data_IF_553667849117
#
_entry.id   IF_553667849117
#
_cell.length_a   1.000
_cell.length_b   1.000
_cell.length_c   1.000
_cell.angle_alpha   90.00
_cell.angle_beta   90.00
_cell.angle_gamma   90.00
#
_symmetry.space_group_name_H-M   'P 1'
#
loop_
_entity.id
_entity.type
_entity.pdbx_description
1 polymer ?
#
# COMPACT_ATOMS: atom_id res chain seq x y z
N UNK A 1 -17.74 11.67 12.28
CA UNK A 1 -16.73 11.38 12.78
C UNK A 1 -15.41 11.67 11.33
N UNK A 2 -14.63 11.77 11.82
CA UNK A 2 -13.34 11.96 10.83
C UNK A 2 -13.07 10.69 11.05
N UNK A 3 -12.71 10.57 9.72
CA UNK A 3 -11.92 8.58 9.47
C UNK A 3 -10.37 9.02 9.89
N UNK A 4 -10.00 8.14 10.95
CA UNK A 4 -8.67 8.50 11.06
C UNK A 4 -7.74 7.26 9.62
N UNK A 5 -7.29 7.62 8.85
CA UNK A 5 -5.49 6.87 8.44
C UNK A 5 -4.52 6.17 9.44
N UNK A 6 -4.79 6.49 10.43
CA UNK A 6 -3.35 6.08 11.56
C UNK A 6 -3.97 4.74 12.23
N UNK A 7 -2.49 3.83 11.96
CA UNK A 7 -2.97 2.87 12.56
C UNK A 7 -2.57 1.37 11.35
N UNK A 8 -2.63 0.16 11.93
CA UNK A 8 -1.80 -1.10 10.91
C UNK A 8 -3.23 -1.73 10.14
N UNK A 9 -2.61 -2.12 9.38
CA UNK A 9 -3.52 -2.56 7.89
C UNK A 9 -2.97 -3.84 7.61
N UNK A 10 -3.96 -4.83 7.17
CA UNK A 10 -3.56 -5.55 6.30
C UNK A 10 -3.98 -5.40 5.16
N UNK A 11 -2.99 -5.22 3.95
CA UNK A 11 -2.95 -5.66 2.61
C UNK A 11 -3.14 -6.79 1.65
N UNK A 12 -4.53 -6.98 0.74
CA UNK A 12 -4.32 -7.68 0.23
C UNK A 12 -4.31 -7.57 -1.14
N UNK A 13 -3.52 -7.60 -2.31
CA UNK A 13 -3.02 -7.64 -3.70
C UNK A 13 -3.72 -8.28 -4.27
N UNK A 14 -3.71 -7.73 -6.02
CA UNK A 14 -3.43 -8.86 -7.11
C UNK A 14 -3.29 -7.89 -8.03
N UNK A 15 -2.46 -8.57 -8.86
CA UNK A 15 -1.63 -8.47 -10.12
C UNK A 15 -1.93 -9.14 -11.28
N UNK A 16 -1.76 -9.25 -12.70
CA UNK A 16 -2.08 -9.19 -13.76
C UNK A 16 -2.09 -11.20 -13.53
N UNK A 17 -0.79 -11.38 -12.73
CA UNK A 17 -0.05 -12.78 -12.84
C UNK A 17 -0.16 -13.46 -11.42
N UNK A 18 -0.36 -12.92 -10.13
CA UNK A 18 -0.84 -13.47 -9.20
C UNK A 18 -1.44 -12.31 -7.88
N UNK A 19 -1.42 -13.01 -6.37
CA UNK A 19 -1.68 -12.12 -5.45
C UNK A 19 -0.43 -12.11 -4.74
N UNK A 20 -0.91 -11.66 -3.97
CA UNK A 20 -0.12 -11.06 -2.71
C UNK A 20 -0.20 -10.87 -1.07
N UNK A 21 0.43 -10.60 -0.39
CA UNK A 21 -0.48 -9.73 0.75
C UNK A 21 1.16 -8.67 1.50
N UNK A 22 0.81 -7.86 2.23
CA UNK A 22 1.52 -7.04 3.21
C UNK A 22 1.34 -6.26 4.30
N UNK A 23 1.97 -6.03 5.01
CA UNK A 23 1.29 -5.28 6.46
C UNK A 23 1.83 -4.06 5.96
N UNK A 24 0.46 -3.10 5.83
CA UNK A 24 1.49 -1.30 6.44
C UNK A 24 1.03 -0.83 7.32
N UNK A 25 1.67 -0.01 7.78
CA UNK A 25 1.00 1.28 9.16
C UNK A 25 1.44 2.83 8.22
N UNK A 26 0.12 3.06 8.85
CA UNK A 26 0.02 4.91 8.40
C UNK A 26 0.15 5.71 10.19
N UNK A 27 1.56 6.59 9.84
CA UNK A 27 1.29 6.95 10.95
C UNK A 27 2.43 8.11 10.97
N UNK A 28 1.70 9.17 11.80
CA UNK A 28 1.44 10.78 11.55
C UNK A 28 2.44 11.11 9.76
N UNK A 29 1.59 10.71 9.33
CA UNK A 29 1.90 11.34 7.66
C UNK A 29 2.86 10.45 6.98
N UNK A 30 3.02 9.08 7.79
CA UNK A 30 3.81 8.11 7.25
C UNK A 30 3.59 7.13 6.46
N UNK A 31 4.05 6.77 5.32
CA UNK A 31 3.21 4.87 5.37
C UNK A 31 4.68 4.11 4.79
N UNK A 32 4.76 2.83 5.63
CA UNK A 32 5.55 2.38 5.93
C UNK A 32 5.27 0.63 5.79
N UNK A 33 5.77 -0.16 5.25
CA UNK A 33 4.90 -1.85 5.00
C UNK A 33 5.96 -2.43 4.67
N UNK A 34 5.99 -3.76 4.33
CA UNK A 34 6.44 -4.96 3.78
C UNK A 34 5.70 -6.05 3.55
N UNK A 35 6.29 -6.85 2.60
CA UNK A 35 5.71 -7.82 2.24
C UNK A 35 6.55 -9.56 2.78
N UNK A 36 5.99 -10.57 2.38
CA UNK A 36 6.83 -11.89 2.39
C UNK A 36 7.87 -12.06 2.03
N UNK A 37 7.80 -11.56 1.04
CA UNK A 37 9.09 -12.22 -0.31
C UNK A 37 10.39 -10.79 -0.21
N UNK A 38 10.14 -9.63 0.74
CA UNK A 38 11.20 -8.75 1.32
C UNK A 38 10.86 -7.47 0.30
N UNK A 39 9.57 -7.16 -0.18
CA UNK A 39 9.50 -5.59 -1.03
C UNK A 39 8.96 -4.98 0.09
N UNK A 40 9.29 -3.82 0.27
CA UNK A 40 8.90 -2.78 1.71
C UNK A 40 8.78 -1.72 0.88
N UNK A 41 7.96 -0.99 1.29
CA UNK A 41 7.13 0.25 0.96
C UNK A 41 7.40 1.42 1.79
N UNK A 42 7.75 2.51 1.20
CA UNK A 42 8.10 3.80 2.10
C UNK A 42 7.28 5.06 1.56
N UNK A 43 6.87 5.74 2.49
CA UNK A 43 6.09 6.94 1.49
C UNK A 43 5.37 7.92 2.65
N UNK A 44 4.98 8.39 1.72
CA UNK A 44 4.39 9.76 2.83
C UNK A 44 2.58 10.09 2.55
N UNK A 45 1.96 11.05 2.84
CA UNK A 45 0.79 11.40 3.12
C UNK A 45 -0.16 12.25 3.78
N UNK A 46 -1.11 13.01 2.73
CA UNK A 46 -1.88 14.39 3.56
C UNK A 46 -3.35 13.42 3.89
N UNK A 47 -3.95 13.28 5.13
CA UNK A 47 -5.24 13.37 4.93
C UNK A 47 -5.95 15.02 4.55
N UNK A 48 -7.26 14.89 4.12
CA UNK A 48 -7.41 16.19 3.72
C UNK A 48 -8.96 16.03 4.51
N UNK A 49 -9.22 17.62 4.54
CA UNK A 49 -10.47 18.04 5.44
C UNK A 49 -11.78 16.65 5.13
N UNK A 50 -11.75 16.57 3.92
CA UNK A 50 -13.13 15.36 3.61
C UNK A 50 -12.73 14.45 3.82
N UNK A 51 -11.59 13.69 4.35
CA UNK A 51 -11.68 12.40 5.15
C UNK A 51 -10.54 11.57 3.71
N UNK A 52 -10.51 12.17 2.19
CA UNK A 52 -9.53 11.29 1.60
C UNK A 52 -8.13 11.44 1.99
N UNK A 53 -7.27 10.99 1.95
CA UNK A 53 -5.79 10.37 1.56
C UNK A 53 -5.19 10.29 0.49
N UNK A 54 -4.47 11.75 0.07
CA UNK A 54 -3.27 11.19 -0.62
C UNK A 54 -1.64 11.37 -0.71
N UNK A 55 -1.40 10.52 -1.31
CA UNK A 55 0.41 9.98 -1.13
C UNK A 55 1.42 9.72 -1.69
N UNK A 56 2.27 9.17 -2.09
CA UNK A 56 3.14 8.41 -2.78
C UNK A 56 4.06 7.64 -1.94
N UNK A 57 3.90 6.53 -2.23
CA UNK A 57 4.48 5.47 -1.88
C UNK A 57 6.10 4.82 -2.82
N UNK A 58 7.16 4.97 -2.14
CA UNK A 58 8.41 4.48 -3.42
C UNK A 58 8.30 2.18 -2.62
N UNK A 59 7.88 1.67 -3.86
CA UNK A 59 8.13 0.28 -3.70
C UNK A 59 9.66 0.21 -3.90
N UNK A 60 10.29 -0.71 -3.01
CA UNK A 60 11.53 -1.23 -3.66
C UNK A 60 11.41 -2.63 -3.66
N UNK A 61 12.23 -3.53 -4.44
CA UNK A 61 11.77 -5.07 -4.54
C UNK A 61 13.68 -5.32 -4.89
N UNK A 62 13.82 -6.59 -3.55
CA UNK A 62 14.90 -7.02 -4.01
C UNK A 62 15.00 -7.63 -4.83
N UNK A 63 16.61 -7.80 -5.48
CA UNK A 63 17.47 -8.71 -6.46
C UNK A 63 16.63 -9.62 -6.13
N UNK A 64 16.44 -10.25 -7.84
CA UNK A 64 15.74 -11.37 -8.35
C UNK A 64 14.31 -11.65 -7.87
N UNK A 65 13.71 -10.58 -7.16
CA UNK A 65 12.16 -11.10 -6.56
C UNK A 65 11.24 -10.80 -7.73
N UNK A 66 10.33 -11.07 -8.10
CA UNK A 66 9.26 -11.30 -8.52
C UNK A 66 7.88 -10.40 -8.20
N UNK A 67 7.47 -9.45 -8.80
CA UNK A 67 6.42 -9.07 -8.39
C UNK A 67 4.86 -9.68 -8.75
N UNK A 68 3.96 -9.65 -8.41
CA UNK A 68 2.10 -9.61 -8.95
C UNK A 68 1.41 -9.20 -10.16
N UNK A 69 2.30 -8.36 -10.92
CA UNK A 69 2.29 -7.98 -12.40
C UNK A 69 3.13 -8.32 -13.14
N UNK A 70 4.13 -10.30 -12.49
CA UNK A 70 4.79 -10.39 -13.78
C UNK A 70 6.14 -9.87 -13.48
N UNK A 71 6.05 -8.43 -13.53
CA UNK A 71 7.88 -7.82 -13.58
C UNK A 71 8.17 -8.72 -12.81
N UNK A 72 9.84 -8.98 -13.39
CA UNK A 72 11.41 -9.44 -12.38
C UNK A 72 11.89 -8.51 -12.10
N UNK A 73 12.72 -8.63 -11.08
CA UNK A 73 14.05 -7.71 -10.39
C UNK A 73 15.11 -7.73 -10.84
N UNK A 74 15.94 -7.02 -11.80
CA UNK A 74 16.98 -7.64 -11.98
C UNK A 74 18.26 -7.91 -10.78
N UNK A 75 19.29 -8.04 -10.94
CA UNK A 75 20.25 -8.22 -10.10
C UNK A 75 20.53 -7.17 -8.99
N UNK A 76 19.94 -5.72 -9.27
CA UNK A 76 20.01 -5.16 -8.51
C UNK A 76 18.76 -4.38 -7.70
N UNK A 77 17.66 -5.46 -7.46
CA UNK A 77 16.23 -5.06 -7.46
C UNK A 77 15.64 -3.94 -8.45
N UNK A 78 14.46 -3.58 -7.55
CA UNK A 78 13.89 -2.53 -8.76
C UNK A 78 13.92 -1.50 -7.68
N UNK A 79 13.37 -0.32 -7.60
CA UNK A 79 12.40 0.78 -7.09
C UNK A 79 11.32 1.81 -7.98
N UNK A 80 10.71 2.46 -7.72
CA UNK A 80 9.73 2.38 -8.41
C UNK A 80 8.28 3.35 -7.27
N UNK A 81 7.58 4.20 -8.06
CA UNK A 81 7.08 5.18 -7.04
C UNK A 81 5.50 5.03 -7.52
N UNK A 82 4.40 4.63 -6.61
CA UNK A 82 3.36 4.78 -7.10
C UNK A 82 2.10 5.75 -5.92
N UNK A 83 1.13 6.68 -6.40
CA UNK A 83 0.69 7.62 -6.33
C UNK A 83 -0.71 6.87 -5.57
N UNK A 84 -0.97 7.26 -4.60
CA UNK A 84 -2.14 7.07 -3.61
C UNK A 84 -3.43 7.76 -3.42
N UNK A 85 -4.54 7.87 -4.10
CA UNK A 85 -5.68 8.70 -3.88
C UNK A 85 -6.60 7.81 -3.31
N UNK A 86 -7.34 8.07 -1.99
CA UNK A 86 -7.96 7.17 -1.35
C UNK A 86 -9.33 7.95 -1.01
N UNK A 87 -10.24 7.96 -1.26
CA UNK A 87 -11.73 8.52 -1.08
C UNK A 87 -12.28 7.95 0.62
N UNK A 88 -13.04 8.69 1.46
CA UNK A 88 -13.18 8.45 2.66
C UNK A 88 -14.16 6.89 2.57
N UNK A 89 -14.33 6.53 1.30
CA UNK A 89 -15.65 5.44 0.65
C UNK A 89 -14.55 4.42 0.82
N UNK A 90 -13.35 4.61 0.51
CA UNK A 90 -12.50 3.36 0.25
C UNK A 90 -12.61 1.80 0.96
N UNK A 91 -12.45 1.83 2.35
CA UNK A 91 -13.07 0.70 3.09
C UNK A 91 -14.26 0.30 2.73
N UNK A 92 -15.63 1.29 1.71
CA UNK A 92 -16.71 0.15 1.48
C UNK A 92 -16.15 -0.14 0.28
N UNK A 93 -15.14 -0.37 -0.34
CA UNK A 93 -14.89 -0.98 -1.40
C UNK A 93 -14.28 -2.19 -1.09
N UNK A 94 -14.71 -3.63 -2.16
CA UNK A 94 -14.06 -4.99 -2.28
C UNK A 94 -12.78 -4.52 -2.82
N UNK A 95 -12.37 -3.59 -3.43
CA UNK A 95 -10.81 -3.13 -3.66
C UNK A 95 -10.74 -1.95 -4.51
N UNK A 96 -9.75 -1.48 -4.12
CA UNK A 96 -9.26 0.01 -5.34
C UNK A 96 -8.45 -0.75 -5.89
N UNK A 97 -8.53 0.08 -7.27
CA UNK A 97 -7.28 -0.22 -8.15
C UNK A 97 -6.54 1.43 -7.96
N UNK A 98 -5.12 0.52 -8.17
CA UNK A 98 -4.12 1.34 -8.03
C UNK A 98 -2.93 1.61 -9.31
N UNK A 99 -3.00 2.80 -9.97
CA UNK A 99 -1.87 2.60 -11.26
C UNK A 99 -0.77 2.63 -10.99
N UNK A 100 0.27 1.60 -11.16
CA UNK A 100 1.69 1.58 -11.34
C UNK A 100 2.70 1.58 -12.28
N UNK A 101 3.72 1.57 -12.22
CA UNK A 101 4.61 2.09 -13.25
C UNK A 101 5.19 0.25 -14.34
N UNK A 102 4.75 -0.48 -13.51
CA UNK A 102 4.89 -2.20 -13.67
C UNK A 102 3.22 -2.79 -13.97
N UNK A 103 2.34 -1.56 -14.01
CA UNK A 103 0.78 -2.35 -14.65
C UNK A 103 0.36 -2.38 -13.30
N UNK A 104 -1.15 -1.93 -13.21
CA UNK A 104 -2.44 -1.84 -12.30
C UNK A 104 -2.59 -3.22 -11.94
N UNK A 105 -2.73 -2.85 -10.10
CA UNK A 105 -2.86 -3.62 -9.04
C UNK A 105 -4.21 -3.14 -8.69
N UNK A 106 -5.18 -4.61 -7.88
CA UNK A 106 -5.85 -4.29 -7.13
C UNK A 106 -5.60 -3.97 -5.69
N UNK A 107 -5.93 -3.32 -4.92
CA UNK A 107 -5.68 -3.44 -3.88
C UNK A 107 -7.47 -3.07 -2.67
N UNK A 108 -7.17 -4.35 -1.65
CA UNK A 108 -8.25 -4.19 -0.48
C UNK A 108 -7.14 -3.85 0.84
N UNK A 109 -7.31 -2.82 1.41
CA UNK A 109 -6.77 -2.46 2.63
C UNK A 109 -8.33 -2.69 3.74
N UNK A 110 -7.65 -3.53 4.99
CA UNK A 110 -8.35 -3.84 5.68
C UNK A 110 -7.36 -2.97 7.24
N UNK A 111 -8.14 -2.21 7.91
CA UNK A 111 -7.19 -1.91 9.11
C UNK A 111 -7.63 -2.78 10.15
N UNK A 112 -6.58 -3.28 10.70
CA UNK A 112 -6.09 -4.28 12.04
C UNK A 112 -6.30 -3.58 13.02
N UNK A 113 -5.89 -2.29 13.57
CA UNK A 113 -5.88 -1.23 15.03
C UNK A 113 -5.56 -0.20 14.21
N UNK A 114 -6.28 0.76 15.02
CA UNK A 114 -5.61 2.08 15.29
C UNK A 114 -4.69 2.31 16.02
N UNK A 115 -3.41 3.04 15.76
CA UNK A 115 -2.42 3.36 16.38
C UNK A 115 -2.50 4.07 17.83
N UNK A 116 -2.01 3.61 18.26
CA UNK A 116 -1.97 3.87 20.22
C UNK A 116 -3.10 3.63 20.95
N UNK A 117 -4.41 3.18 20.50
CA UNK A 117 -5.18 2.09 20.71
C UNK A 117 -4.52 1.28 21.98
N UNK A 118 -4.55 1.29 23.27
CA UNK A 118 -4.52 0.08 24.45
C UNK A 118 -5.73 -0.67 24.38
N UNK A 119 -5.97 -1.76 24.06
CA UNK A 119 -7.39 -2.66 24.40
C UNK A 119 -7.56 -2.30 25.83
#
# INVERSE_FOLDING_TARGET
MSISWEGFYSGYMSGSEGQGFALFIFADGAIAGADPLGVKFDGTYETQNDGSLAGTVTVSVPAGGTVIQGASAGPAGIKYEVVLEFSPNTFALDFVKLETPLGPVNLRLVKLRELGAVE
#
